data_IF_188083033941
#
_entry.id   IF_188083033941
#
_cell.length_a   1.000
_cell.length_b   1.000
_cell.length_c   1.000
_cell.angle_alpha   90.00
_cell.angle_beta   90.00
_cell.angle_gamma   90.00
#
_symmetry.space_group_name_H-M   'P 1'
#
loop_
_entity.id
_entity.type
_entity.pdbx_description
1 polymer ?
#
# COMPACT_ATOMS: atom_id res chain seq x y z
N UNK A 1 -26.02 -48.03 -0.32
CA UNK A 1 -25.96 -48.94 -0.76
C UNK A 1 -25.13 -48.49 -2.47
N UNK A 2 -23.71 -48.63 -2.87
CA UNK A 2 -23.22 -48.37 -3.71
C UNK A 2 -23.60 -49.01 -4.95
N UNK A 3 -23.38 -48.59 -6.45
CA UNK A 3 -22.64 -49.28 -7.37
C UNK A 3 -24.02 -49.14 -8.90
N UNK A 4 -23.43 -48.18 -9.58
CA UNK A 4 -23.10 -48.30 -11.18
C UNK A 4 -23.36 -49.19 -12.02
N UNK A 5 -23.29 -48.82 -13.61
CA UNK A 5 -22.80 -49.32 -14.41
C UNK A 5 -23.80 -49.56 -15.71
N UNK A 6 -23.54 -48.16 -16.78
CA UNK A 6 -23.23 -48.01 -17.69
C UNK A 6 -24.07 -48.80 -19.01
N UNK A 7 -24.43 -48.28 -20.17
CA UNK A 7 -24.18 -48.50 -21.60
C UNK A 7 -24.50 -47.22 -22.60
N UNK A 8 -23.54 -47.39 -23.72
CA UNK A 8 -22.73 -47.53 -24.35
C UNK A 8 -22.32 -46.88 -25.51
N UNK A 9 -21.66 -46.14 -26.31
CA UNK A 9 -21.62 -45.49 -27.30
C UNK A 9 -21.55 -46.31 -28.49
N UNK A 10 -22.00 -45.57 -29.52
CA UNK A 10 -21.49 -46.18 -30.85
C UNK A 10 -21.83 -44.74 -31.84
N UNK A 11 -20.19 -44.95 -32.22
CA UNK A 11 -19.63 -44.08 -33.50
C UNK A 11 -19.87 -44.78 -34.53
N UNK A 12 -20.75 -43.64 -35.20
CA UNK A 12 -20.67 -44.21 -37.47
C UNK A 12 -20.09 -43.07 -37.76
N UNK A 13 -18.66 -42.70 -38.47
CA UNK A 13 -18.69 -41.98 -39.13
C UNK A 13 -18.82 -41.81 -40.69
N UNK A 14 -19.29 -40.81 -41.32
CA UNK A 14 -19.28 -41.16 -42.63
C UNK A 14 -19.18 -39.27 -42.71
N UNK A 15 -18.10 -38.95 -43.35
CA UNK A 15 -17.50 -37.97 -43.41
C UNK A 15 -18.29 -37.00 -44.94
N UNK A 16 -18.50 -35.65 -45.29
CA UNK A 16 -18.98 -35.05 -45.69
C UNK A 16 -18.77 -33.14 -45.59
N UNK A 17 -17.85 -32.99 -46.34
CA UNK A 17 -17.14 -31.24 -46.20
C UNK A 17 -18.93 -30.62 -47.16
N UNK A 18 -18.84 -29.68 -46.48
CA UNK A 18 -18.64 -28.03 -47.30
C UNK A 18 -19.14 -26.93 -46.26
N UNK A 19 -18.50 -26.23 -46.27
CA UNK A 19 -18.82 -24.57 -45.41
C UNK A 19 -20.34 -24.37 -45.43
N UNK A 20 -20.35 -23.74 -43.99
CA UNK A 20 -21.05 -22.70 -43.80
C UNK A 20 -20.06 -21.74 -42.36
N UNK A 21 -19.38 -21.06 -42.34
CA UNK A 21 -18.60 -20.46 -41.26
C UNK A 21 -19.50 -19.72 -39.80
N UNK A 22 -18.79 -20.53 -38.70
CA UNK A 22 -19.24 -19.41 -37.65
C UNK A 22 -20.32 -18.65 -37.29
N UNK A 23 -21.06 -19.44 -36.56
CA UNK A 23 -21.90 -18.85 -35.67
C UNK A 23 -21.13 -19.39 -34.27
N UNK A 24 -20.18 -18.98 -33.56
CA UNK A 24 -20.53 -19.37 -32.39
C UNK A 24 -19.43 -17.66 -31.34
N UNK A 25 -20.62 -17.46 -30.44
CA UNK A 25 -20.39 -16.32 -29.39
C UNK A 25 -19.07 -17.44 -28.85
N UNK A 26 -18.03 -16.62 -28.60
CA UNK A 26 -17.19 -17.27 -27.61
C UNK A 26 -17.33 -15.43 -26.32
N UNK A 27 -17.81 -15.75 -25.53
CA UNK A 27 -17.78 -15.25 -23.86
C UNK A 27 -16.35 -16.05 -23.89
N UNK A 28 -15.32 -15.14 -24.37
CA UNK A 28 -14.20 -15.47 -23.60
C UNK A 28 -14.49 -14.53 -22.36
N UNK A 29 -14.89 -14.70 -20.90
CA UNK A 29 -14.91 -14.15 -19.91
C UNK A 29 -13.39 -14.18 -19.54
N UNK A 30 -12.66 -13.04 -20.07
CA UNK A 30 -11.09 -12.57 -19.31
C UNK A 30 -12.05 -11.15 -18.77
N UNK A 31 -10.77 -11.45 -17.26
CA UNK A 31 -10.95 -10.30 -16.42
C UNK A 31 -11.78 -9.19 -16.05
N UNK A 32 -13.15 -9.42 -15.70
CA UNK A 32 -14.16 -7.97 -15.31
C UNK A 32 -13.85 -7.08 -14.65
N UNK A 33 -12.66 -7.05 -14.53
CA UNK A 33 -11.76 -5.74 -13.26
C UNK A 33 -11.20 -4.76 -14.12
N UNK A 34 -10.43 -4.89 -15.63
CA UNK A 34 -10.22 -4.06 -16.29
C UNK A 34 -11.33 -3.29 -17.19
N UNK A 35 -12.40 -3.78 -18.00
CA UNK A 35 -13.53 -3.71 -17.97
C UNK A 35 -14.36 -2.52 -17.54
N UNK A 36 -14.29 -1.94 -16.38
CA UNK A 36 -14.54 -1.08 -15.08
C UNK A 36 -14.18 0.38 -16.01
N UNK A 37 -13.40 0.74 -16.45
CA UNK A 37 -12.47 1.57 -16.66
C UNK A 37 -13.06 2.51 -18.02
N UNK A 38 -13.46 3.68 -18.81
CA UNK A 38 -13.41 3.99 -19.46
C UNK A 38 -15.07 3.66 -20.28
N UNK A 39 -15.98 2.93 -19.77
CA UNK A 39 -17.36 2.20 -20.51
C UNK A 39 -18.00 3.47 -20.98
N UNK A 40 -17.95 4.97 -20.80
CA UNK A 40 -18.36 5.75 -21.21
C UNK A 40 -17.78 6.12 -22.52
N UNK A 41 -16.61 6.34 -22.97
CA UNK A 41 -16.42 6.38 -24.22
C UNK A 41 -16.38 5.33 -25.08
N UNK A 42 -16.13 4.12 -24.60
CA UNK A 42 -16.75 2.96 -25.16
C UNK A 42 -17.79 3.03 -26.09
N UNK A 43 -18.43 3.41 -25.46
CA UNK A 43 -19.78 3.34 -26.00
C UNK A 43 -20.15 4.88 -27.12
N UNK A 44 -19.63 5.56 -26.76
CA UNK A 44 -20.09 7.06 -26.97
C UNK A 44 -19.21 6.61 -28.85
N UNK A 45 -18.00 5.79 -28.73
CA UNK A 45 -16.82 5.42 -30.03
C UNK A 45 -17.79 4.84 -30.87
N UNK A 46 -18.76 3.69 -30.19
CA UNK A 46 -19.38 2.64 -30.97
C UNK A 46 -20.40 3.36 -31.46
N UNK A 47 -21.32 4.09 -30.87
CA UNK A 47 -22.13 5.15 -31.23
C UNK A 47 -22.23 5.90 -32.40
N UNK A 48 -20.71 6.46 -32.39
CA UNK A 48 -20.30 7.12 -33.57
C UNK A 48 -19.69 6.57 -35.01
N UNK A 49 -19.08 5.49 -34.27
CA UNK A 49 -18.85 4.88 -35.66
C UNK A 49 -20.04 4.20 -36.61
N UNK A 50 -21.06 3.74 -35.56
CA UNK A 50 -22.62 3.21 -35.90
C UNK A 50 -23.26 4.43 -36.97
N UNK A 51 -23.19 5.84 -36.77
CA UNK A 51 -23.40 6.34 -37.01
C UNK A 51 -22.79 6.76 -38.73
N UNK A 52 -21.54 7.17 -38.22
CA UNK A 52 -20.48 6.87 -39.52
C UNK A 52 -20.65 5.93 -40.47
N UNK A 53 -21.27 4.47 -40.16
CA UNK A 53 -21.40 4.33 -41.21
C UNK A 53 -23.17 3.61 -41.89
N UNK A 54 -23.81 3.67 -40.84
CA UNK A 54 -25.31 4.30 -41.69
C UNK A 54 -25.26 5.33 -42.35
N UNK A 55 -24.37 6.74 -42.40
CA UNK A 55 -25.05 7.72 -43.22
C UNK A 55 -23.67 7.61 -44.62
N UNK A 56 -22.57 7.08 -44.34
CA UNK A 56 -21.85 6.75 -45.54
C UNK A 56 -20.96 5.58 -46.20
N UNK A 57 -21.81 4.40 -45.36
CA UNK A 57 -21.62 2.83 -45.74
C UNK A 57 -20.50 2.45 -45.39
N UNK A 58 -20.31 1.34 -44.95
CA UNK A 58 -19.56 -0.01 -44.43
C UNK A 58 -18.26 0.12 -45.09
N UNK A 59 -18.47 0.51 -46.13
CA UNK A 59 -17.27 0.27 -46.81
C UNK A 59 -16.64 1.48 -46.98
N UNK A 60 -17.22 2.46 -47.38
CA UNK A 60 -16.47 3.91 -47.16
C UNK A 60 -15.72 4.03 -46.32
N UNK A 61 -16.61 3.79 -45.10
CA UNK A 61 -16.21 3.93 -43.92
C UNK A 61 -14.67 3.52 -43.19
N UNK A 62 -14.34 1.67 -43.47
CA UNK A 62 -13.25 1.63 -43.34
C UNK A 62 -12.26 1.70 -44.39
N UNK A 63 -12.49 1.86 -45.15
CA UNK A 63 -11.60 2.67 -46.24
C UNK A 63 -10.89 4.11 -45.67
N UNK A 64 -11.80 5.18 -45.04
CA UNK A 64 -11.11 6.19 -44.05
C UNK A 64 -10.96 6.17 -43.04
N UNK A 65 -11.23 5.16 -42.16
CA UNK A 65 -11.18 4.89 -40.91
C UNK A 65 -9.60 3.73 -40.45
N UNK A 66 -8.42 4.45 -40.73
CA UNK A 66 -6.87 4.36 -40.42
C UNK A 66 -6.39 4.63 -39.14
N UNK A 67 -6.54 3.48 -38.35
CA UNK A 67 -5.45 4.09 -36.86
C UNK A 67 -4.57 3.21 -36.79
N UNK A 68 -3.75 3.41 -38.25
CA UNK A 68 -2.26 2.89 -38.70
C UNK A 68 -1.29 2.81 -37.28
N UNK A 69 -0.90 2.03 -36.09
CA UNK A 69 0.27 2.77 -35.04
C UNK A 69 -0.45 3.27 -34.12
N UNK A 70 -1.69 3.30 -34.17
CA UNK A 70 -2.86 3.69 -32.46
C UNK A 70 -3.24 1.96 -31.64
N UNK A 71 -3.21 2.20 -30.27
CA UNK A 71 -3.51 0.72 -29.46
C UNK A 71 -5.41 1.53 -29.75
N UNK A 72 -6.02 0.29 -30.43
CA UNK A 72 -7.26 0.20 -30.62
C UNK A 72 -8.43 -0.15 -29.10
N UNK A 73 -7.54 -0.37 -28.08
CA UNK A 73 -7.89 -0.98 -26.62
C UNK A 73 -7.92 0.56 -25.85
N UNK A 74 -7.33 1.71 -26.48
CA UNK A 74 -7.94 2.73 -26.06
C UNK A 74 -8.36 3.68 -26.64
N UNK A 75 -9.66 3.84 -25.61
CA UNK A 75 -11.06 4.63 -26.65
C UNK A 75 -10.76 5.91 -26.93
N UNK A 76 -9.42 6.51 -26.01
CA UNK A 76 -9.43 8.28 -26.99
C UNK A 76 -8.54 8.42 -28.68
N UNK A 77 -7.47 6.70 -28.20
CA UNK A 77 -6.90 7.09 -29.56
C UNK A 77 -8.41 6.61 -30.86
N UNK A 78 -8.97 5.38 -30.26
CA UNK A 78 -10.28 5.27 -31.48
C UNK A 78 -10.87 6.62 -31.70
N UNK A 79 -11.63 7.78 -30.40
CA UNK A 79 -11.51 8.62 -30.99
C UNK A 79 -11.46 9.61 -31.71
N UNK A 80 -9.92 9.72 -31.94
CA UNK A 80 -9.19 10.64 -32.38
C UNK A 80 -8.73 9.87 -33.91
N UNK A 81 -9.30 8.77 -34.18
CA UNK A 81 -9.48 8.06 -35.05
C UNK A 81 -10.78 7.81 -35.79
N UNK A 82 -11.71 8.04 -35.23
CA UNK A 82 -13.23 8.10 -35.93
C UNK A 82 -13.32 9.48 -35.84
N UNK A 83 -12.77 11.02 -35.92
CA UNK A 83 -12.76 11.76 -36.04
C UNK A 83 -12.18 12.25 -37.48
N UNK A 84 -10.85 11.80 -37.70
CA UNK A 84 -9.83 11.62 -39.26
C UNK A 84 -10.72 11.00 -39.99
N UNK A 85 -11.37 9.94 -39.75
CA UNK A 85 -12.59 8.92 -40.84
C UNK A 85 -13.85 10.12 -40.95
N UNK A 86 -14.21 11.04 -40.45
CA UNK A 86 -14.83 11.56 -40.30
C UNK A 86 -14.71 12.92 -41.23
N UNK A 87 -13.50 13.18 -41.26
CA UNK A 87 -13.10 14.40 -42.12
C UNK A 87 -12.78 13.61 -43.79
N UNK A 88 -11.98 12.18 -43.69
CA UNK A 88 -12.08 11.66 -45.06
C UNK A 88 -13.36 11.33 -45.66
N UNK A 89 -14.50 10.78 -44.57
CA UNK A 89 -15.96 10.71 -45.52
C UNK A 89 -16.76 12.01 -46.13
N UNK A 90 -15.92 12.96 -45.25
CA UNK A 90 -16.82 14.88 -45.53
C UNK A 90 -15.76 15.32 -46.74
N UNK A 91 -14.98 14.16 -47.02
CA UNK A 91 -13.99 15.08 -48.47
C UNK A 91 -13.55 16.44 -47.92
N UNK A 92 -13.55 16.78 -46.79
CA UNK A 92 -12.46 17.55 -46.16
C UNK A 92 -10.91 17.58 -45.88
N UNK A 93 -10.60 18.45 -45.75
CA UNK A 93 -8.49 17.96 -45.70
C UNK A 93 -9.22 18.22 -43.96
N UNK A 94 -7.92 17.28 -43.63
CA UNK A 94 -8.04 17.78 -42.35
C UNK A 94 -6.67 19.43 -41.99
N UNK A 95 -7.17 19.95 -40.84
CA UNK A 95 -6.55 21.44 -40.60
C UNK A 95 -4.78 20.76 -40.59
N UNK A 96 -4.33 22.02 -40.99
CA UNK A 96 -2.78 22.07 -40.70
C UNK A 96 -1.82 21.72 -39.41
N UNK A 97 -1.59 21.18 -39.41
CA UNK A 97 -1.02 20.79 -37.83
C UNK A 97 -0.35 22.08 -37.12
N UNK A 98 -0.47 23.13 -37.53
CA UNK A 98 0.31 24.50 -37.50
C UNK A 98 -0.02 25.37 -35.88
N UNK A 99 0.38 24.73 -34.77
CA UNK A 99 -0.10 25.30 -33.88
C UNK A 99 1.01 27.23 -33.66
N UNK A 100 0.20 27.21 -32.64
CA UNK A 100 0.91 28.64 -32.06
C UNK A 100 2.00 28.23 -31.08
N UNK A 101 2.73 28.69 -30.76
CA UNK A 101 4.02 27.93 -29.62
C UNK A 101 3.31 28.19 -28.53
N UNK A 102 3.33 26.80 -27.60
CA UNK A 102 2.95 27.14 -26.71
C UNK A 102 1.16 25.84 -26.32
N UNK A 103 1.18 25.81 -27.89
CA UNK A 103 0.37 25.01 -28.08
C UNK A 103 0.33 23.45 -28.73
N UNK A 104 -0.47 22.52 -28.97
CA UNK A 104 -0.38 20.89 -29.55
C UNK A 104 -1.56 20.82 -30.47
N UNK A 105 -1.38 20.38 -31.14
CA UNK A 105 -1.99 19.67 -32.34
C UNK A 105 -3.11 17.99 -32.05
N UNK A 106 -4.49 18.42 -31.68
CA UNK A 106 -5.11 16.82 -31.04
C UNK A 106 -6.40 17.39 -31.89
N UNK A 107 -6.70 16.06 -32.12
CA UNK A 107 -8.22 15.41 -32.92
C UNK A 107 -8.77 17.10 -33.93
N UNK A 108 -7.86 17.49 -34.83
CA UNK A 108 -8.07 18.31 -35.61
C UNK A 108 -8.02 19.82 -35.24
N UNK A 109 -7.61 20.42 -34.08
CA UNK A 109 -7.31 21.47 -33.42
C UNK A 109 -6.35 21.78 -32.53
N UNK A 110 -5.67 23.03 -32.74
CA UNK A 110 -4.70 23.36 -31.62
C UNK A 110 -5.57 23.92 -29.97
N UNK A 111 -4.92 22.94 -29.33
CA UNK A 111 -5.30 22.65 -27.73
C UNK A 111 -4.07 22.95 -26.70
N UNK A 112 -4.04 22.99 -25.76
CA UNK A 112 -3.54 23.21 -24.60
C UNK A 112 -2.69 21.76 -24.58
N UNK A 113 -1.59 21.55 -24.36
CA UNK A 113 -0.67 20.80 -24.04
C UNK A 113 -1.25 19.76 -23.40
N UNK A 114 -2.21 20.15 -21.89
CA UNK A 114 -2.89 19.67 -20.98
C UNK A 114 -3.80 19.01 -21.56
N UNK A 115 -4.47 19.32 -22.37
CA UNK A 115 -6.18 19.25 -23.09
C UNK A 115 -5.19 18.22 -24.29
N UNK A 116 -4.05 17.88 -24.99
CA UNK A 116 -3.81 17.43 -25.64
C UNK A 116 -3.58 16.08 -25.11
N UNK A 117 -2.81 15.84 -24.12
CA UNK A 117 -2.62 14.81 -23.16
C UNK A 117 -3.98 14.05 -22.59
N UNK A 118 -5.21 14.18 -22.02
CA UNK A 118 -5.80 14.26 -21.96
C UNK A 118 -7.05 13.75 -22.90
N UNK A 119 -6.93 14.20 -23.82
CA UNK A 119 -8.03 13.70 -25.12
C UNK A 119 -6.93 12.54 -25.82
N UNK A 120 -6.04 12.20 -25.57
CA UNK A 120 -4.81 11.19 -26.21
C UNK A 120 -4.55 9.94 -25.00
N UNK A 121 -4.90 9.91 -24.00
CA UNK A 121 -4.32 9.79 -22.91
C UNK A 121 -5.55 9.21 -21.70
N UNK A 122 -6.51 9.93 -21.89
CA UNK A 122 -7.70 9.82 -20.78
C UNK A 122 -8.01 11.34 -19.89
N UNK A 123 -8.89 11.27 -19.38
CA UNK A 123 -8.96 13.02 -18.74
C UNK A 123 -8.04 12.75 -17.14
N UNK A 124 -7.93 11.87 -17.01
CA UNK A 124 -6.39 11.89 -16.08
C UNK A 124 -4.83 11.81 -15.88
N UNK A 125 -5.06 12.29 -17.39
CA UNK A 125 -3.67 12.52 -17.50
C UNK A 125 -2.97 14.22 -17.76
N UNK A 126 -1.95 14.76 -17.56
CA UNK A 126 -1.41 15.81 -17.63
C UNK A 126 -0.38 16.36 -18.87
N UNK A 127 -0.21 17.60 -18.54
CA UNK A 127 1.34 17.27 -19.68
C UNK A 127 2.23 17.69 -18.85
N UNK A 128 3.70 17.36 -19.05
CA UNK A 128 4.51 17.38 -18.56
C UNK A 128 5.72 18.60 -18.81
N UNK A 129 6.61 18.28 -20.20
CA UNK A 129 7.42 18.91 -20.72
C UNK A 129 7.28 18.71 -22.73
N UNK A 130 8.06 19.38 -23.29
CA UNK A 130 8.14 19.64 -24.13
C UNK A 130 9.43 18.71 -24.66
N UNK A 131 9.69 17.48 -26.14
CA UNK A 131 10.75 16.94 -26.02
C UNK A 131 11.23 17.76 -27.31
N UNK A 132 12.46 17.63 -27.60
CA UNK A 132 12.37 18.22 -29.17
C UNK A 132 12.02 17.83 -30.19
N UNK A 133 11.89 18.86 -31.19
CA UNK A 133 11.10 18.53 -32.49
C UNK A 133 9.11 19.16 -31.97
N UNK A 134 9.22 19.60 -31.21
CA UNK A 134 7.52 19.37 -31.23
C UNK A 134 6.89 17.70 -30.64
N UNK A 135 7.97 17.05 -29.79
CA UNK A 135 6.98 16.11 -29.08
C UNK A 135 6.89 16.32 -27.76
N UNK A 136 5.78 15.75 -27.22
CA UNK A 136 5.34 16.37 -25.76
C UNK A 136 5.11 15.10 -24.73
N UNK A 137 5.54 15.27 -23.16
CA UNK A 137 5.63 13.85 -22.10
C UNK A 137 4.14 14.46 -22.22
N UNK A 138 3.45 13.28 -21.72
CA UNK A 138 1.92 13.02 -20.63
C UNK A 138 2.51 12.57 -19.64
N UNK A 139 1.87 13.01 -18.34
CA UNK A 139 1.83 12.12 -16.79
C UNK A 139 0.53 11.71 -16.58
N UNK A 140 0.49 11.06 -15.76
CA UNK A 140 -0.71 10.37 -14.63
C UNK A 140 -1.55 11.70 -13.38
N UNK A 141 -2.22 11.62 -13.49
CA UNK A 141 -2.74 12.66 -12.05
C UNK A 141 -2.34 11.46 -11.05
N UNK A 142 -2.38 12.22 -9.75
CA UNK A 142 -2.59 11.15 -8.75
C UNK A 142 -3.04 10.13 -8.32
N UNK A 143 -3.01 9.18 -8.12
CA UNK A 143 -4.35 7.97 -7.97
C UNK A 143 -4.57 6.99 -9.55
N UNK A 144 -3.55 7.71 -10.52
CA UNK A 144 -3.82 6.81 -12.01
C UNK A 144 -2.18 6.18 -12.30
N UNK A 145 -2.69 5.23 -13.20
CA UNK A 145 -1.23 5.15 -14.17
C UNK A 145 -1.58 4.48 -14.94
N UNK A 146 -0.25 4.21 -16.46
CA UNK A 146 -0.48 4.25 -17.51
C UNK A 146 -0.67 2.28 -17.36
N UNK A 147 -1.53 2.12 -18.20
CA UNK A 147 -1.71 0.72 -18.49
C UNK A 147 -0.32 -0.17 -18.89
N UNK A 148 -0.32 -1.59 -18.89
CA UNK A 148 0.81 -1.85 -19.30
C UNK A 148 1.74 -1.90 -20.89
N UNK A 149 0.54 -0.98 -21.90
CA UNK A 149 1.32 -0.69 -23.04
C UNK A 149 1.30 0.76 -23.05
N UNK A 150 1.32 1.42 -22.28
CA UNK A 150 1.18 3.08 -22.04
C UNK A 150 0.28 3.87 -22.89
N UNK A 151 -0.97 2.92 -23.37
CA UNK A 151 -1.87 3.90 -24.18
C UNK A 151 -2.63 4.16 -23.67
N UNK A 152 -3.36 3.54 -22.13
CA UNK A 152 -4.11 4.53 -20.86
C UNK A 152 -3.90 5.10 -19.66
N UNK A 153 -4.09 6.16 -19.60
CA UNK A 153 -4.42 7.09 -17.59
C UNK A 153 -5.52 6.25 -16.49
N UNK A 154 -5.30 4.99 -16.45
CA UNK A 154 -6.45 4.51 -15.46
C UNK A 154 -6.11 4.25 -14.22
N UNK A 155 -7.63 4.65 -13.53
CA UNK A 155 -7.33 4.36 -11.96
C UNK A 155 -6.64 3.04 -11.96
N UNK A 156 -5.63 3.34 -10.67
CA UNK A 156 -4.80 2.39 -9.92
C UNK A 156 -5.69 2.27 -8.70
N UNK A 157 -6.98 1.65 -8.42
CA UNK A 157 -6.77 0.88 -7.84
C UNK A 157 -6.12 -0.87 -7.61
N UNK A 158 -5.14 -0.14 -7.29
CA UNK A 158 -4.17 -1.67 -6.48
C UNK A 158 -5.01 -2.61 -6.19
N UNK A 159 -5.12 -3.99 -6.36
CA UNK A 159 -5.65 -4.87 -6.17
C UNK A 159 -4.90 -4.83 -4.29
N UNK A 160 -6.02 -5.55 -3.49
CA UNK A 160 -5.64 -5.63 -1.48
C UNK A 160 -4.28 -6.18 -1.84
N UNK A 161 -3.39 -5.47 -0.71
CA UNK A 161 -1.91 -5.79 -0.50
C UNK A 161 -1.42 -4.70 -2.15
N UNK A 162 -1.40 -4.38 -3.12
CA UNK A 162 -0.74 -3.61 -3.96
C UNK A 162 -0.65 -2.26 -4.10
N UNK A 163 0.27 -1.16 -4.12
CA UNK A 163 0.91 0.22 -3.87
C UNK A 163 1.23 0.66 -5.50
N UNK A 164 0.42 1.66 -5.64
CA UNK A 164 0.65 2.50 -6.99
C UNK A 164 2.26 3.53 -6.71
N UNK A 165 3.32 2.92 -7.43
CA UNK A 165 4.69 2.90 -7.16
C UNK A 165 4.94 3.57 -8.58
N UNK A 166 5.73 5.07 -8.50
CA UNK A 166 5.93 6.08 -9.34
C UNK A 166 7.09 6.69 -9.47
N UNK A 167 8.03 5.88 -9.97
CA UNK A 167 9.61 6.79 -9.58
C UNK A 167 9.86 8.13 -10.04
N UNK A 168 9.20 8.67 -10.50
CA UNK A 168 8.96 10.36 -11.20
C UNK A 168 8.06 10.74 -10.23
N UNK A 169 8.54 12.32 -10.05
CA UNK A 169 7.27 13.52 -9.12
C UNK A 169 7.34 14.86 -10.04
N UNK A 170 6.33 15.25 -10.04
CA UNK A 170 6.22 16.79 -10.65
C UNK A 170 7.04 17.41 -9.55
N UNK A 171 7.21 19.00 -10.44
CA UNK A 171 7.68 20.27 -9.09
C UNK A 171 6.44 20.66 -8.70
N UNK A 172 5.28 20.12 -8.46
CA UNK A 172 4.36 20.17 -7.82
C UNK A 172 3.95 18.89 -6.40
N UNK A 173 5.18 18.48 -6.64
CA UNK A 173 5.02 17.14 -5.76
C UNK A 173 3.96 15.79 -6.44
N UNK A 174 3.41 15.78 -7.31
CA UNK A 174 2.63 14.97 -7.87
C UNK A 174 3.50 13.64 -8.63
N UNK A 175 2.99 12.03 -8.58
CA UNK A 175 3.30 11.68 -8.77
C UNK A 175 2.88 11.77 -10.39
N UNK A 176 4.65 10.69 -11.14
CA UNK A 176 4.74 10.56 -12.23
C UNK A 176 5.22 9.63 -13.33
N UNK A 177 3.95 8.88 -14.17
CA UNK A 177 4.00 7.49 -14.21
C UNK A 177 4.40 6.30 -13.61
N UNK A 178 3.54 5.70 -12.84
CA UNK A 178 3.56 4.28 -11.82
C UNK A 178 3.38 2.79 -12.39
N UNK A 179 3.38 1.93 -11.80
CA UNK A 179 2.93 0.58 -12.00
C UNK A 179 2.69 0.28 -10.40
N UNK A 180 1.20 -0.65 -10.54
CA UNK A 180 1.34 -1.21 -9.13
C UNK A 180 2.34 -2.13 -8.72
N UNK A 181 2.98 -1.69 -7.55
CA UNK A 181 4.05 -2.80 -7.13
C UNK A 181 3.23 -3.41 -5.93
N UNK A 182 3.79 -4.74 -5.66
CA UNK A 182 3.69 -5.15 -4.14
C UNK A 182 4.27 -4.51 -3.38
N UNK A 183 3.52 -3.89 -1.85
CA UNK A 183 3.77 -3.09 -0.85
C UNK A 183 5.11 -3.06 -0.65
N UNK A 184 5.54 -3.78 -0.46
CA UNK A 184 7.06 -3.93 0.19
C UNK A 184 8.43 -3.83 -1.51
N UNK A 185 7.25 -4.01 -2.53
CA UNK A 185 8.54 -3.51 -4.09
C UNK A 185 8.24 -2.28 -4.42
N UNK A 186 6.83 -1.81 -4.10
CA UNK A 186 7.06 -0.32 -3.97
C UNK A 186 8.17 0.10 -3.27
N UNK A 187 8.67 -0.07 -1.50
CA UNK A 187 9.58 0.24 -1.24
C UNK A 187 10.94 -0.12 -1.58
N UNK A 188 11.03 -1.31 -1.92
CA UNK A 188 12.26 -1.82 -2.77
C UNK A 188 12.74 -0.90 -4.15
N UNK A 189 11.55 -0.34 -4.72
CA UNK A 189 11.86 0.34 -5.77
C UNK A 189 12.07 1.88 -5.55
N UNK A 190 11.85 2.64 -4.06
CA UNK A 190 12.13 3.90 -4.06
C UNK A 190 13.41 3.99 -2.73
N UNK A 191 13.62 3.36 -2.26
CA UNK A 191 14.68 2.83 -0.87
C UNK A 191 15.35 1.90 -1.21
N UNK A 192 15.49 1.11 -2.31
CA UNK A 192 16.20 -0.41 -2.20
C UNK A 192 15.86 -1.35 -2.08
N UNK A 193 16.53 -2.54 -2.14
CA UNK A 193 16.19 -3.93 -2.19
C UNK A 193 15.55 -4.10 -0.73
N UNK A 194 16.52 -3.82 0.12
CA UNK A 194 15.89 -3.96 1.63
C UNK A 194 15.30 -3.10 2.50
N UNK A 195 14.28 -2.51 1.84
CA UNK A 195 13.07 -1.60 2.21
C UNK A 195 12.17 -2.40 2.41
N UNK A 196 11.06 -2.54 3.49
CA UNK A 196 9.82 -3.22 3.43
C UNK A 196 8.45 -2.01 3.67
N UNK A 197 7.28 -2.66 3.35
CA UNK A 197 5.97 -1.72 3.50
C UNK A 197 5.74 -1.70 4.86
N UNK A 198 5.70 -0.87 5.74
CA UNK A 198 5.82 -0.37 7.54
C UNK A 198 4.03 0.03 7.48
N UNK A 199 3.39 1.07 6.44
CA UNK A 199 2.30 1.59 6.62
C UNK A 199 1.81 2.42 5.73
N UNK A 200 0.52 3.51 5.91
CA UNK A 200 -0.17 4.38 5.24
C UNK A 200 0.24 5.62 6.21
N UNK A 201 0.30 6.94 5.40
CA UNK A 201 0.32 7.95 6.16
C UNK A 201 -0.94 8.66 6.30
N UNK A 202 -1.68 9.86 7.36
CA UNK A 202 -2.94 10.22 7.07
C UNK A 202 -3.26 10.61 5.65
N UNK A 203 -2.63 10.57 4.84
CA UNK A 203 -2.70 11.38 3.37
C UNK A 203 -2.87 10.16 2.09
N UNK A 204 -2.90 9.08 2.84
CA UNK A 204 -2.49 7.42 2.10
C UNK A 204 -1.45 7.44 1.17
N UNK A 205 -0.09 7.76 1.42
CA UNK A 205 1.16 8.00 1.08
C UNK A 205 1.31 6.60 1.94
N UNK A 206 2.68 5.80 0.86
CA UNK A 206 3.08 4.37 1.89
C UNK A 206 4.31 4.88 2.29
N UNK A 207 4.61 4.39 3.70
CA UNK A 207 5.45 4.37 4.41
C UNK A 207 6.00 3.21 4.68
N UNK A 208 7.75 3.58 4.25
CA UNK A 208 8.49 2.39 4.20
C UNK A 208 9.75 1.93 5.42
N UNK A 209 9.60 0.98 6.08
CA UNK A 209 10.96 1.11 6.79
C UNK A 209 12.15 0.15 6.43
N UNK A 210 13.67 0.01 6.86
CA UNK A 210 14.40 -1.11 6.42
C UNK A 210 13.90 -2.35 6.39
N UNK A 211 14.27 -3.66 6.17
CA UNK A 211 14.12 -4.60 6.47
C UNK A 211 14.95 -4.94 7.17
N UNK A 212 14.86 -6.13 7.90
CA UNK A 212 15.55 -6.87 9.35
C UNK A 212 16.97 -6.71 9.10
N UNK A 213 17.64 -6.38 10.31
CA UNK A 213 19.32 -6.14 9.93
C UNK A 213 19.84 -4.73 8.77
N UNK A 214 19.06 -3.65 8.39
CA UNK A 214 19.14 -3.18 7.40
C UNK A 214 18.64 -1.55 8.22
N UNK A 215 19.37 -0.43 8.14
CA UNK A 215 19.20 1.14 8.65
C UNK A 215 18.83 2.08 7.49
N UNK A 216 18.01 2.72 7.87
CA UNK A 216 18.24 3.90 6.65
C UNK A 216 19.55 4.61 6.87
N UNK A 217 19.66 5.06 5.81
CA UNK A 217 21.13 5.83 5.63
C UNK A 217 20.70 7.31 6.40
N UNK A 218 22.11 8.24 6.49
CA UNK A 218 21.57 9.74 7.06
C UNK A 218 20.77 10.61 6.60
N UNK A 219 20.66 10.12 5.18
CA UNK A 219 19.77 11.36 4.56
C UNK A 219 18.44 10.50 4.19
N UNK A 220 18.37 9.13 4.94
CA UNK A 220 16.74 8.52 4.60
C UNK A 220 16.55 8.31 3.00
N UNK A 221 17.63 7.97 1.88
CA UNK A 221 17.18 7.42 0.62
C UNK A 221 17.70 6.20 0.91
N UNK A 222 18.03 5.46 1.30
CA UNK A 222 18.09 4.09 1.02
C UNK A 222 18.35 3.51 2.30
N UNK A 223 17.91 2.22 1.98
CA UNK A 223 18.52 1.18 3.43
C UNK A 223 19.59 0.53 3.06
N UNK A 224 20.65 1.09 3.48
CA UNK A 224 22.30 0.81 3.82
C UNK A 224 22.43 -0.66 5.06
N UNK A 225 23.46 -1.43 4.25
CA UNK A 225 23.62 -2.48 5.62
C UNK A 225 23.94 -1.08 6.80
N UNK A 226 23.01 -1.75 7.72
CA UNK A 226 23.39 -1.11 9.32
C UNK A 226 25.45 -1.06 9.18
N UNK A 227 25.45 0.35 9.11
CA UNK A 227 27.27 0.23 8.68
C UNK A 227 27.97 -1.17 9.74
N UNK A 228 28.84 -1.57 9.22
CA UNK A 228 29.28 -2.76 9.67
C UNK A 228 31.06 -1.89 9.66
N UNK A 229 30.95 -1.03 10.55
CA UNK A 229 31.58 -0.92 11.19
C UNK A 229 33.11 -1.69 11.72
N UNK A 230 33.94 -2.30 10.77
CA UNK A 230 34.84 -3.17 11.39
C UNK A 230 35.23 -2.70 12.90
N UNK A 231 34.67 -4.10 13.58
CA UNK A 231 33.82 -3.60 14.87
C UNK A 231 32.74 -4.44 15.25
N UNK A 232 32.83 -6.03 14.52
CA UNK A 232 31.43 -6.48 15.43
C UNK A 232 32.00 -6.97 16.39
N UNK A 233 31.00 -5.98 17.41
CA UNK A 233 30.98 -6.58 18.63
C UNK A 233 29.16 -6.18 19.22
N UNK A 234 28.73 -5.26 18.58
CA UNK A 234 27.22 -4.42 19.28
C UNK A 234 26.21 -5.26 19.01
N UNK A 235 25.81 -6.02 17.43
CA UNK A 235 25.14 -6.65 17.72
C UNK A 235 24.60 -8.30 18.07
N UNK A 236 26.05 -8.39 18.48
CA UNK A 236 26.48 -9.70 19.42
C UNK A 236 25.78 -9.25 20.66
N UNK A 237 26.86 -8.55 20.83
CA UNK A 237 26.17 -8.04 22.93
C UNK A 237 24.81 -7.64 22.92
N UNK A 238 23.91 -7.14 21.96
CA UNK A 238 22.58 -6.34 23.05
C UNK A 238 21.59 -7.82 23.35
N UNK A 239 21.57 -8.88 22.26
CA UNK A 239 20.76 -10.13 22.24
C UNK A 239 21.37 -10.65 23.58
N UNK A 240 22.92 -11.27 23.58
CA UNK A 240 23.59 -11.77 25.02
C UNK A 240 23.47 -10.71 26.10
N UNK A 241 22.94 -9.43 26.17
CA UNK A 241 22.97 -8.68 27.38
C UNK A 241 21.27 -9.31 27.70
N UNK A 242 20.55 -8.89 26.81
CA UNK A 242 19.42 -9.56 26.80
C UNK A 242 19.09 -10.73 28.11
N UNK A 243 19.62 -11.89 26.97
CA UNK A 243 18.79 -13.49 27.60
C UNK A 243 20.15 -12.98 29.10
N UNK A 244 21.58 -12.50 29.55
CA UNK A 244 21.88 -12.76 30.43
C UNK A 244 21.28 -11.88 31.50
N UNK A 245 21.00 -10.95 30.54
CA UNK A 245 19.52 -10.05 32.41
C UNK A 245 18.52 -10.60 32.67
N UNK A 246 18.38 -11.46 31.87
CA UNK A 246 17.36 -12.60 32.40
C UNK A 246 17.74 -13.72 33.15
N UNK A 247 18.55 -13.81 32.74
CA UNK A 247 19.20 -15.31 33.02
C UNK A 247 19.47 -15.35 34.87
N UNK A 248 20.43 -13.56 34.76
CA UNK A 248 20.66 -13.16 36.20
C UNK A 248 19.54 -13.10 36.96
N UNK A 249 18.08 -12.65 36.64
CA UNK A 249 17.38 -12.04 37.36
C UNK A 249 16.28 -13.15 37.36
N UNK A 250 16.41 -14.14 36.69
CA UNK A 250 15.97 -15.45 36.41
C UNK A 250 16.74 -16.23 37.96
N UNK A 251 17.79 -16.55 37.96
CA UNK A 251 18.53 -16.73 39.48
C UNK A 251 18.20 -16.08 40.57
N UNK A 252 18.27 -14.79 40.41
CA UNK A 252 17.80 -14.03 41.91
C UNK A 252 16.37 -13.92 42.32
N UNK A 253 15.60 -14.69 41.84
CA UNK A 253 14.31 -14.92 42.13
C UNK A 253 13.86 -14.81 43.62
N UNK A 254 13.06 -14.34 44.14
CA UNK A 254 12.87 -14.63 45.28
C UNK A 254 11.34 -15.28 45.47
N UNK A 255 10.92 -15.61 46.84
CA UNK A 255 9.60 -16.31 47.12
C UNK A 255 8.76 -14.88 46.53
N UNK A 256 7.67 -15.45 45.28
CA UNK A 256 6.56 -14.52 45.07
C UNK A 256 5.88 -13.63 46.15
N UNK A 257 5.60 -12.63 45.66
CA UNK A 257 4.55 -11.91 47.16
C UNK A 257 3.54 -11.25 46.11
N UNK A 258 2.28 -12.44 46.32
CA UNK A 258 1.28 -11.98 45.43
C UNK A 258 0.72 -10.14 45.96
N UNK A 259 0.70 -10.03 47.31
CA UNK A 259 0.52 -8.47 47.29
C UNK A 259 1.18 -7.46 47.38
N UNK A 260 2.60 -7.98 46.58
CA UNK A 260 3.31 -6.84 46.14
C UNK A 260 3.05 -6.86 44.78
N UNK A 261 2.81 -8.01 43.78
CA UNK A 261 2.43 -8.06 42.46
C UNK A 261 0.54 -7.49 42.26
N UNK A 262 0.07 -7.44 43.32
CA UNK A 262 -0.98 -6.94 43.16
C UNK A 262 -1.58 -5.63 42.89
N UNK A 263 -0.37 -5.11 43.67
CA UNK A 263 -0.59 -3.71 44.03
C UNK A 263 0.36 -2.64 42.51
N UNK A 264 1.21 -3.68 42.00
CA UNK A 264 1.73 -3.24 40.68
C UNK A 264 1.28 -4.10 39.85
N UNK A 265 0.31 -4.53 39.35
CA UNK A 265 -0.31 -5.19 38.34
C UNK A 265 -0.16 -4.09 37.23
N UNK A 266 0.06 -4.05 35.92
CA UNK A 266 -0.29 -3.34 35.02
C UNK A 266 0.86 -2.17 34.42
N UNK A 267 1.52 -1.87 35.68
CA UNK A 267 2.75 -1.03 36.44
C UNK A 267 3.89 -1.17 35.26
N UNK A 268 4.48 -0.34 34.78
CA UNK A 268 5.82 0.10 34.10
C UNK A 268 6.65 0.40 35.08
N UNK A 269 7.63 -0.36 35.59
CA UNK A 269 8.85 -0.69 36.24
C UNK A 269 10.09 -0.06 36.07
N UNK A 270 11.03 0.48 36.79
CA UNK A 270 12.24 0.83 36.28
C UNK A 270 13.14 0.61 37.37
N UNK A 271 14.00 -0.74 37.37
CA UNK A 271 15.22 -1.13 38.50
C UNK A 271 16.58 0.17 38.53
N UNK A 272 16.06 1.06 39.80
CA UNK A 272 17.56 2.02 40.51
C UNK A 272 18.34 1.81 40.84
N UNK A 273 18.79 0.28 41.11
CA UNK A 273 19.54 -0.17 41.85
C UNK A 273 20.68 -0.81 41.59
N UNK A 274 20.09 -1.05 39.91
CA UNK A 274 21.27 -2.03 38.89
C UNK A 274 21.73 -0.78 37.77
N UNK A 275 21.02 -1.61 36.19
CA UNK A 275 21.83 -0.85 34.92
C UNK A 275 20.24 0.02 34.09
N UNK A 276 19.43 0.55 35.22
CA UNK A 276 18.54 1.10 34.64
C UNK A 276 16.98 0.39 33.78
N UNK A 277 16.88 -1.53 34.18
CA UNK A 277 16.25 -2.26 33.25
C UNK A 277 14.82 -1.97 33.27
N UNK A 278 14.75 -1.63 32.30
CA UNK A 278 12.84 -1.34 32.34
C UNK A 278 12.02 -3.10 32.54
N UNK A 279 10.68 -2.90 32.98
CA UNK A 279 9.94 -4.24 33.48
C UNK A 279 8.20 -3.34 33.14
N UNK A 280 7.54 -4.45 32.60
CA UNK A 280 6.49 -4.35 32.08
C UNK A 280 5.73 -5.68 33.18
N UNK A 281 4.83 -4.91 34.70
CA UNK A 281 4.20 -6.01 35.04
C UNK A 281 2.49 -6.62 34.14
N UNK A 282 2.22 -7.39 34.19
CA UNK A 282 1.55 -8.28 33.30
C UNK A 282 0.01 -7.45 34.23
N UNK A 283 -1.01 -7.11 33.76
CA UNK A 283 -2.59 -6.77 34.56
C UNK A 283 -2.66 -7.83 35.31
N UNK A 284 -2.46 -9.09 35.02
CA UNK A 284 -2.79 -10.32 36.34
C UNK A 284 -2.17 -10.89 37.43
N UNK A 285 -1.04 -9.40 37.44
CA UNK A 285 -0.11 -8.85 38.45
C UNK A 285 0.61 -10.21 38.83
N UNK A 286 0.92 -11.02 38.05
CA UNK A 286 1.93 -12.40 38.32
C UNK A 286 3.09 -12.07 37.40
N UNK A 287 3.45 -12.02 35.98
CA UNK A 287 4.07 -11.95 35.36
C UNK A 287 4.85 -10.17 35.56
N UNK A 288 6.44 -9.84 35.22
CA UNK A 288 6.71 -9.53 35.25
C UNK A 288 7.87 -9.54 33.70
N UNK A 289 7.55 -8.89 32.54
CA UNK A 289 8.20 -9.17 31.06
C UNK A 289 9.43 -7.46 31.04
N UNK A 290 10.69 -8.35 30.71
CA UNK A 290 11.99 -7.08 30.68
C UNK A 290 11.60 -6.76 29.10
N UNK A 291 11.69 -5.43 29.29
CA UNK A 291 11.61 -4.25 28.14
C UNK A 291 13.03 -4.08 27.38
N UNK A 292 14.45 -3.94 27.82
CA UNK A 292 15.43 -4.07 27.18
C UNK A 292 15.88 -3.14 26.34
N UNK A 293 14.95 -3.01 25.11
CA UNK A 293 15.43 -1.81 24.39
C UNK A 293 13.98 -1.53 23.85
N UNK A 294 13.95 -0.35 23.08
CA UNK A 294 12.39 0.52 22.63
C UNK A 294 12.09 -0.59 21.75
N UNK A 295 12.53 -1.62 20.74
CA UNK A 295 12.22 -2.44 19.96
C UNK A 295 11.35 -3.74 20.35
N UNK A 296 12.20 -4.28 21.32
CA UNK A 296 12.01 -5.51 21.90
C UNK A 296 10.73 -4.85 23.10
N UNK A 297 10.52 -3.99 23.73
CA UNK A 297 9.12 -2.80 24.43
C UNK A 297 8.26 -2.59 23.74
N UNK A 298 8.33 -2.57 22.96
CA UNK A 298 7.23 -2.22 21.87
C UNK A 298 6.80 -3.91 21.38
N UNK A 299 7.55 -4.90 20.80
CA UNK A 299 7.00 -6.35 20.73
C UNK A 299 6.07 -6.81 21.98
N UNK A 300 6.86 -7.03 23.09
CA UNK A 300 6.34 -7.28 24.33
C UNK A 300 5.09 -7.09 24.76
N UNK A 301 4.74 -5.48 24.43
CA UNK A 301 3.90 -3.91 24.89
C UNK A 301 2.60 -4.89 23.58
N UNK A 302 2.56 -5.15 22.52
CA UNK A 302 1.67 -5.13 21.50
C UNK A 302 1.14 -7.07 21.68
N UNK A 303 2.49 -7.89 22.32
CA UNK A 303 2.16 -9.30 22.50
C UNK A 303 1.19 -9.32 23.28
N UNK A 304 1.18 -8.32 24.21
CA UNK A 304 0.12 -8.49 25.49
C UNK A 304 -1.03 -7.55 25.64
N UNK A 305 -1.19 -6.70 24.18
CA UNK A 305 -1.92 -5.91 23.72
C UNK A 305 -3.41 -6.80 23.41
N UNK A 306 -4.40 -5.73 24.37
CA UNK A 306 -6.06 -6.77 24.14
C UNK A 306 -6.89 -6.11 22.52
N UNK A 307 -7.07 -5.79 22.14
CA UNK A 307 -7.82 -5.42 21.05
C UNK A 307 -9.44 -4.71 21.79
N UNK A 308 -9.24 -3.05 21.20
CA UNK A 308 -10.38 -2.35 21.32
C UNK A 308 -11.23 -1.60 20.64
N UNK A 309 -12.10 -1.50 20.16
CA UNK A 309 -12.71 -0.28 19.36
C UNK A 309 -12.43 0.78 19.34
N UNK A 310 -12.40 1.38 18.06
CA UNK A 310 -12.46 2.84 18.43
C UNK A 310 -13.46 3.60 19.65
N UNK A 311 -14.48 3.40 19.43
CA UNK A 311 -15.60 3.47 20.06
C UNK A 311 -15.24 3.55 21.35
N UNK A 312 -15.02 2.68 21.66
CA UNK A 312 -14.32 2.35 23.15
C UNK A 312 -12.97 3.07 24.13
N UNK A 313 -12.39 3.48 22.87
CA UNK A 313 -10.83 4.30 22.89
C UNK A 313 -11.16 5.76 23.46
N UNK A 314 -12.29 6.38 22.72
CA UNK A 314 -12.56 7.42 22.14
C UNK A 314 -13.45 7.78 23.47
N UNK A 315 -14.25 6.60 23.45
CA UNK A 315 -15.53 7.32 24.86
C UNK A 315 -15.22 7.74 26.23
N UNK A 316 -13.66 6.99 26.32
CA UNK A 316 -13.17 7.30 27.86
C UNK A 316 -11.93 7.83 27.67
N UNK A 317 -11.54 8.59 26.97
CA UNK A 317 -10.78 9.61 26.85
C UNK A 317 -10.53 10.20 28.00
N UNK A 318 -11.44 10.68 28.64
CA UNK A 318 -11.38 11.59 29.69
C UNK A 318 -11.11 10.55 31.46
N UNK A 319 -11.46 9.59 31.19
CA UNK A 319 -10.75 8.32 32.33
C UNK A 319 -11.59 6.97 32.32
N UNK A 320 -10.80 5.98 31.72
CA UNK A 320 -10.63 4.67 32.05
C UNK A 320 -11.12 3.86 32.78
N UNK A 321 -11.87 2.72 32.30
CA UNK A 321 -12.63 1.60 33.62
C UNK A 321 -11.39 1.01 34.20
N UNK A 322 -11.87 1.00 35.55
CA UNK A 322 -10.89 -0.08 36.26
C UNK A 322 -9.94 -1.49 35.48
N UNK A 323 -10.89 -2.28 35.05
CA UNK A 323 -10.97 -3.26 33.97
C UNK A 323 -10.14 -3.64 32.90
N UNK A 324 -9.45 -2.05 32.83
CA UNK A 324 -8.12 -1.45 31.78
C UNK A 324 -7.31 -1.06 31.94
N UNK A 325 -7.42 -0.64 33.56
CA UNK A 325 -6.13 -0.09 33.60
C UNK A 325 -5.15 -0.81 33.71
N UNK A 326 -4.13 -0.05 33.24
CA UNK A 326 -2.41 -0.59 33.39
C UNK A 326 -2.80 -2.44 32.07
N UNK A 327 -3.47 -2.09 31.34
CA UNK A 327 -3.68 -3.27 29.93
C UNK A 327 -2.80 -1.91 28.82
N UNK A 328 -2.06 -2.59 28.12
CA UNK A 328 -2.15 -2.37 26.60
C UNK A 328 -3.34 -2.63 25.59
N UNK A 329 -4.06 -1.48 25.41
CA UNK A 329 -4.93 -1.82 24.10
C UNK A 329 -5.11 -1.43 22.61
N UNK A 330 -5.24 -2.12 21.60
CA UNK A 330 -4.71 -2.00 20.46
C UNK A 330 -6.25 -1.54 19.76
N UNK A 331 -6.63 -0.87 18.92
CA UNK A 331 -7.60 -0.27 18.35
C UNK A 331 -7.47 -0.84 17.46
N UNK A 332 -8.44 -1.73 17.58
CA UNK A 332 -8.95 -2.62 15.80
C UNK A 332 -9.47 -2.17 14.91
N UNK A 333 -9.77 -0.79 14.66
CA UNK A 333 -10.73 -0.08 13.73
C UNK A 333 -9.18 1.12 13.32
N UNK A 334 -8.77 1.29 14.08
CA UNK A 334 -7.52 2.58 13.33
C UNK A 334 -6.04 1.71 13.42
N UNK A 335 -5.81 1.12 12.31
CA UNK A 335 -4.67 0.87 11.84
C UNK A 335 -3.94 -0.04 13.12
N UNK A 336 -3.98 -0.52 14.10
CA UNK A 336 -3.88 -1.24 14.88
C UNK A 336 -2.71 -0.53 16.12
N UNK A 337 -3.39 0.78 16.26
CA UNK A 337 -2.32 1.97 17.06
C UNK A 337 -2.74 1.53 18.60
N UNK A 338 -1.44 1.44 19.44
CA UNK A 338 -1.61 0.54 20.59
C UNK A 338 -1.11 1.91 21.93
N UNK A 339 -1.83 1.45 22.67
CA UNK A 339 -2.36 2.57 24.01
C UNK A 339 -2.03 2.20 24.99
N UNK A 340 -1.45 2.13 26.25
CA UNK A 340 -1.12 2.19 27.57
C UNK A 340 -1.69 2.71 28.11
N UNK A 341 -2.60 2.35 29.27
CA UNK A 341 -3.92 3.07 30.42
C UNK A 341 -3.05 2.59 31.44
N UNK A 342 -2.56 4.03 31.90
CA UNK A 342 -1.80 4.10 33.02
C UNK A 342 -2.58 3.85 34.37
N UNK A 343 -2.68 3.30 35.03
CA UNK A 343 -3.46 3.08 36.57
C UNK A 343 -3.30 4.12 37.29
N UNK A 344 -2.52 5.04 37.39
CA UNK A 344 -2.33 6.17 38.19
C UNK A 344 -3.11 7.28 37.73
N UNK A 345 -3.04 8.03 36.33
CA UNK A 345 -3.97 8.87 35.92
C UNK A 345 -5.29 8.36 35.57
N UNK A 346 -5.47 7.14 35.18
CA UNK A 346 -6.46 6.49 33.81
C UNK A 346 -7.15 7.55 32.80
N UNK A 347 -5.44 7.65 31.73
CA UNK A 347 -5.13 8.25 30.65
C UNK A 347 -4.40 6.91 29.91
N UNK A 348 -4.68 6.91 28.58
CA UNK A 348 -3.90 6.65 27.52
C UNK A 348 -2.78 7.58 26.68
N UNK A 349 -1.99 6.55 27.01
CA UNK A 349 -0.77 6.83 26.44
C UNK A 349 0.15 6.28 25.10
N UNK A 350 -0.18 7.06 23.94
CA UNK A 350 0.01 6.23 22.31
C UNK A 350 1.54 5.34 22.45
N UNK A 351 1.50 4.61 22.05
CA UNK A 351 2.80 3.23 21.63
C UNK A 351 3.10 2.95 20.31
N UNK A 352 3.20 4.11 19.49
CA UNK A 352 3.27 3.96 17.80
C UNK A 352 3.76 3.65 17.72
N UNK A 353 5.29 3.93 18.22
CA UNK A 353 6.78 3.40 17.61
C UNK A 353 7.48 3.48 18.77
N UNK A 354 8.73 3.30 18.73
CA UNK A 354 9.67 2.40 19.72
C UNK A 354 10.09 3.84 20.81
N UNK A 355 10.19 5.24 20.32
CA UNK A 355 10.53 6.22 20.77
C UNK A 355 9.47 7.04 21.06
N UNK A 356 7.95 6.67 21.06
CA UNK A 356 7.05 6.97 21.93
C UNK A 356 7.22 5.52 22.99
N UNK A 357 6.99 4.70 22.94
CA UNK A 357 7.02 3.84 23.79
C UNK A 357 8.43 4.01 25.16
N UNK A 358 9.39 4.25 24.51
CA UNK A 358 10.66 5.02 25.68
C UNK A 358 10.45 6.03 26.33
N UNK A 359 9.39 7.45 25.48
CA UNK A 359 8.91 8.06 26.79
C UNK A 359 8.00 7.52 27.66
N UNK A 360 6.97 7.08 27.21
CA UNK A 360 5.74 6.69 28.38
C UNK A 360 6.69 5.79 28.96
N UNK A 361 8.08 4.57 29.12
CA UNK A 361 8.58 3.71 30.27
C UNK A 361 9.12 4.94 30.79
N UNK A 362 10.28 6.33 30.20
CA UNK A 362 10.51 7.12 31.09
C UNK A 362 9.79 7.68 31.71
N UNK A 363 8.92 8.66 31.66
CA UNK A 363 8.02 9.42 32.05
C UNK A 363 7.05 8.87 33.35
N UNK A 364 6.51 7.58 32.83
CA UNK A 364 5.60 6.90 33.96
C UNK A 364 6.05 5.76 34.86
N UNK A 365 7.40 5.41 34.28
CA UNK A 365 8.11 4.02 34.97
C UNK A 365 8.38 4.40 36.51
N UNK A 366 8.00 3.70 37.61
CA UNK A 366 8.13 3.86 38.56
C UNK A 366 9.32 3.22 39.18
N UNK A 367 10.22 3.63 39.94
CA UNK A 367 11.35 3.37 40.88
C UNK A 367 11.34 1.63 41.38
N UNK A 368 11.88 0.81 41.01
CA UNK A 368 11.27 -0.37 42.46
C UNK A 368 12.98 -0.96 42.64
N UNK A 369 13.73 -0.96 43.74
CA UNK A 369 14.71 -2.10 44.38
C UNK A 369 14.67 -3.32 43.72
N UNK A 370 15.85 -3.76 43.77
CA UNK A 370 16.08 -5.05 43.44
C UNK A 370 15.40 -6.57 44.40
N UNK A 371 15.40 -5.88 45.45
CA UNK A 371 14.85 -6.69 46.62
C UNK A 371 13.38 -7.21 46.46
N UNK A 372 12.36 -5.80 45.75
CA UNK A 372 11.00 -6.05 45.79
C UNK A 372 10.72 -6.57 43.95
N UNK A 373 11.36 -6.41 43.36
CA UNK A 373 11.38 -6.71 41.52
C UNK A 373 11.55 -7.87 42.00
N UNK A 374 12.43 -8.59 42.10
CA UNK A 374 12.89 -10.31 42.79
C UNK A 374 11.89 -11.34 42.85
N UNK A 375 10.78 -10.50 43.63
CA UNK A 375 9.90 -11.24 44.27
C UNK A 375 8.50 -11.05 43.04
N UNK A 376 8.85 -10.66 42.30
CA UNK A 376 7.79 -10.76 40.90
C UNK A 376 8.07 -12.19 39.87
N UNK A 377 7.61 -12.65 39.63
CA UNK A 377 7.54 -14.08 38.72
C UNK A 377 7.80 -13.36 37.19
N UNK A 378 8.64 -13.53 35.89
CA UNK A 378 9.01 -13.44 35.52
C UNK A 378 8.60 -14.26 34.66
N UNK A 379 8.19 -13.11 33.35
CA UNK A 379 7.19 -13.80 32.21
C UNK A 379 8.53 -14.09 31.03
N UNK A 380 7.95 -15.28 30.07
CA UNK A 380 9.08 -15.85 28.94
C UNK A 380 8.89 -14.86 27.55
#
# INVERSE_FOLDING_TARGET
MFSFGFKKFIFIFSAGYVLFGFFSVCLAAENTEFLSINRKERAQNALKRNELIEQYGEIEFYRCFSCSGENLNNPFAVEACLFEAEYCLKKIALPEPNCREGLVFSVGRCVTPDRGCRERFGENSYYLEFEEENNYTCGCRNGYGWNNDKSLCVQTACPDNYIYYSPYRDSDGGFLFGRCLDRDDACRGEFGDNSIFYGLDADGGYLCNCAAGWEWNKTKTACSEAVTVKGIAASFEDETAYFDTIAREKAALLRPDGGLAERLRGRILLQVEENGEAWYVDHGGRKRYFLHSPARAFTVMRSLGLGATHDFLTAHVASYPDHVLGKILIDVDDLGRAYYINPEDRLAYYLGSPAEAFTVMRNLGLGISNKDIRKLEMGD
#
